data_IF_645063623847
#
_entry.id   IF_645063623847
#
_cell.length_a   1.000
_cell.length_b   1.000
_cell.length_c   1.000
_cell.angle_alpha   90.00
_cell.angle_beta   90.00
_cell.angle_gamma   90.00
#
_symmetry.space_group_name_H-M   'P 1'
#
loop_
_entity.id
_entity.type
_entity.pdbx_description
1 polymer ?
#
# COMPACT_ATOMS: atom_id res chain seq x y z
N UNK A 1 -8.70 -15.02 -2.43
CA UNK A 1 -9.19 -14.26 -3.34
C UNK A 1 -7.86 -14.02 -4.25
N UNK A 2 -8.07 -14.01 -5.39
CA UNK A 2 -6.90 -13.81 -6.25
C UNK A 2 -7.49 -12.26 -7.02
N UNK A 3 -6.74 -11.57 -7.67
CA UNK A 3 -6.81 -10.88 -8.29
C UNK A 3 -6.14 -10.41 -9.70
N UNK A 4 -6.59 -10.81 -10.96
CA UNK A 4 -5.52 -11.07 -12.20
C UNK A 4 -6.02 -9.50 -13.09
N UNK A 5 -4.89 -8.91 -13.49
CA UNK A 5 -5.24 -7.84 -14.47
C UNK A 5 -4.34 -8.40 -15.45
N UNK A 6 -5.39 -8.64 -16.97
CA UNK A 6 -5.01 -9.07 -18.30
C UNK A 6 -4.95 -8.01 -19.83
N UNK A 7 -4.02 -7.38 -20.14
CA UNK A 7 -3.43 -6.82 -20.74
C UNK A 7 -4.19 -5.39 -20.52
N UNK A 8 -4.08 -4.76 -19.39
CA UNK A 8 -5.06 -3.86 -18.84
C UNK A 8 -4.12 -2.90 -19.32
N UNK A 9 -5.37 -1.75 -20.52
CA UNK A 9 -4.41 -0.41 -20.53
C UNK A 9 -5.66 0.37 -20.39
N UNK A 10 -4.92 1.96 -20.00
CA UNK A 10 -6.43 3.04 -19.29
C UNK A 10 -5.59 3.85 -20.15
N UNK A 11 -6.68 5.09 -20.90
CA UNK A 11 -6.17 5.99 -21.55
C UNK A 11 -7.60 7.12 -20.77
N UNK A 12 -7.28 8.12 -20.31
CA UNK A 12 -8.12 9.49 -19.92
C UNK A 12 -8.31 9.64 -21.11
N UNK A 13 -9.45 10.59 -21.28
CA UNK A 13 -9.86 11.20 -22.54
C UNK A 13 -9.89 11.03 -24.07
N UNK A 14 -10.26 9.62 -23.67
CA UNK A 14 -9.63 9.44 -25.73
C UNK A 14 -10.65 9.57 -26.40
N UNK A 15 -9.78 10.15 -27.61
CA UNK A 15 -10.14 11.38 -28.91
C UNK A 15 -10.10 12.77 -28.70
N UNK A 16 -9.71 13.22 -27.37
CA UNK A 16 -9.80 14.04 -27.32
C UNK A 16 -8.33 14.94 -27.49
N UNK A 17 -8.13 16.32 -27.49
CA UNK A 17 -6.80 16.72 -27.49
C UNK A 17 -5.69 16.77 -26.40
N UNK A 18 -6.57 16.33 -25.31
CA UNK A 18 -6.29 16.06 -23.65
C UNK A 18 -5.78 14.47 -23.19
N UNK A 19 -6.19 13.53 -24.53
CA UNK A 19 -5.81 12.08 -24.29
C UNK A 19 -4.52 12.03 -23.63
N UNK A 20 -4.63 11.28 -22.69
CA UNK A 20 -3.02 10.61 -22.40
C UNK A 20 -3.64 9.18 -21.54
N UNK A 21 -2.22 8.14 -21.81
CA UNK A 21 -2.39 7.11 -21.05
C UNK A 21 -1.50 6.26 -20.14
N UNK A 22 -2.42 6.47 -19.13
CA UNK A 22 -1.76 5.94 -18.05
C UNK A 22 -0.97 4.66 -17.67
N UNK A 23 -1.57 4.00 -18.20
CA UNK A 23 -1.43 2.72 -18.15
C UNK A 23 -1.19 1.73 -19.23
N UNK A 24 -0.22 0.98 -19.75
CA UNK A 24 0.00 -0.01 -21.10
C UNK A 24 -0.33 -1.20 -21.08
N UNK A 25 -0.79 -1.96 -21.30
CA UNK A 25 -0.29 -3.22 -21.28
C UNK A 25 0.03 -4.31 -20.32
N UNK A 26 -0.43 -3.81 -19.32
CA UNK A 26 -0.34 -4.22 -17.46
C UNK A 26 -0.78 -5.37 -17.54
N UNK A 27 -0.15 -6.64 -17.15
CA UNK A 27 -0.15 -7.94 -16.81
C UNK A 27 0.26 -8.19 -15.35
N UNK A 28 -0.73 -8.70 -14.49
CA UNK A 28 -0.15 -8.62 -12.88
C UNK A 28 -1.20 -9.47 -12.30
N UNK A 29 -0.46 -10.23 -11.53
CA UNK A 29 -1.52 -11.32 -10.64
C UNK A 29 -1.59 -10.78 -9.16
N UNK A 30 -2.16 -10.29 -8.15
CA UNK A 30 -2.34 -10.27 -6.84
C UNK A 30 -2.43 -11.94 -5.94
N UNK A 31 -1.56 -11.98 -5.60
CA UNK A 31 -2.05 -13.38 -5.12
C UNK A 31 -2.61 -13.69 -3.38
N UNK A 32 -3.46 -14.20 -2.69
CA UNK A 32 -3.94 -14.35 -1.48
C UNK A 32 -2.66 -13.87 -0.69
N UNK A 33 -3.35 -13.28 0.94
CA UNK A 33 -2.07 -13.23 1.41
C UNK A 33 -0.98 -12.47 1.27
N UNK A 34 -0.37 -12.06 0.22
CA UNK A 34 0.81 -11.09 -0.27
C UNK A 34 0.78 -9.81 0.45
N UNK A 35 1.99 -9.21 0.05
CA UNK A 35 1.83 -7.91 0.62
C UNK A 35 2.76 -7.32 -0.59
N UNK A 36 1.95 -6.59 -1.68
CA UNK A 36 2.31 -6.37 -2.76
C UNK A 36 2.52 -4.62 -2.91
N UNK A 37 3.95 -4.39 -2.71
CA UNK A 37 3.78 -2.92 -2.70
C UNK A 37 4.15 -2.25 -4.73
N UNK A 38 3.65 -1.08 -4.63
CA UNK A 38 3.63 -0.83 -5.88
C UNK A 38 4.36 0.73 -5.66
N UNK A 39 5.65 0.32 -6.56
CA UNK A 39 6.76 1.78 -6.37
C UNK A 39 6.94 2.11 -8.01
N UNK A 40 7.13 3.55 -8.19
CA UNK A 40 7.50 4.14 -9.31
C UNK A 40 7.26 5.69 -8.94
N UNK A 41 8.01 7.05 -9.79
CA UNK A 41 7.90 7.78 -9.91
C UNK A 41 6.65 7.87 -10.08
N UNK A 42 6.04 9.88 -9.83
CA UNK A 42 4.99 10.30 -9.79
C UNK A 42 4.84 10.25 -11.07
N UNK A 43 3.31 9.76 -11.39
CA UNK A 43 2.92 9.91 -12.81
C UNK A 43 3.23 8.65 -13.89
N UNK A 44 4.47 7.37 -12.62
CA UNK A 44 4.18 6.04 -13.51
C UNK A 44 2.73 5.12 -13.68
N UNK A 45 1.67 5.97 -13.29
CA UNK A 45 0.42 4.94 -13.32
C UNK A 45 -0.11 4.14 -12.25
N UNK A 46 0.38 4.38 -10.61
CA UNK A 46 0.26 3.53 -9.63
C UNK A 46 -1.40 3.72 -9.13
N UNK A 47 -1.63 5.00 -8.88
CA UNK A 47 -3.07 5.22 -8.73
C UNK A 47 -4.25 4.81 -9.47
N UNK A 48 -3.38 4.90 -10.77
CA UNK A 48 -4.62 4.40 -12.05
C UNK A 48 -4.99 3.37 -11.84
N UNK A 49 -3.38 2.27 -11.56
CA UNK A 49 -3.36 0.99 -11.18
C UNK A 49 -4.12 0.49 -10.05
N UNK A 50 -4.20 0.95 -8.96
CA UNK A 50 -5.03 0.60 -7.34
C UNK A 50 -6.45 0.97 -7.72
N UNK A 51 -6.54 1.91 -8.88
CA UNK A 51 -8.85 2.33 -8.76
C UNK A 51 -9.20 1.14 -10.00
N UNK A 52 -8.02 0.63 -11.11
CA UNK A 52 -8.75 -0.63 -11.56
C UNK A 52 -9.00 -2.51 -10.74
N UNK A 53 -7.79 -1.94 -9.78
CA UNK A 53 -8.06 -3.01 -8.85
C UNK A 53 -9.27 -2.86 -7.73
N UNK A 54 -9.71 -1.96 -7.85
CA UNK A 54 -11.11 -1.49 -6.65
C UNK A 54 -12.03 -1.49 -7.98
N UNK A 55 -12.18 -1.50 -9.35
CA UNK A 55 -12.77 -1.67 -9.74
C UNK A 55 -13.63 -0.22 -10.18
N UNK A 56 -13.58 1.17 -9.70
CA UNK A 56 -13.20 2.36 -9.86
C UNK A 56 -13.07 3.32 -11.36
N UNK A 57 -12.52 2.39 -11.89
CA UNK A 57 -11.93 3.08 -13.37
C UNK A 57 -12.26 1.09 -13.90
N UNK A 58 -12.89 1.76 -15.12
CA UNK A 58 -12.66 0.53 -16.24
C UNK A 58 -11.67 0.63 -17.13
N UNK A 59 -11.09 -0.48 -17.62
CA UNK A 59 -9.95 -0.07 -18.45
C UNK A 59 -10.36 0.13 -19.84
N UNK A 60 -9.59 0.63 -20.68
CA UNK A 60 -10.31 1.29 -22.27
C UNK A 60 -9.92 0.04 -22.66
N UNK A 61 -8.42 -0.96 -22.83
CA UNK A 61 -8.81 -2.30 -23.64
C UNK A 61 -7.96 -3.23 -22.27
N UNK A 62 -7.90 -4.62 -22.58
CA UNK A 62 -7.93 -5.44 -21.46
C UNK A 62 -9.20 -5.84 -20.31
N UNK A 63 -8.49 -6.57 -19.43
CA UNK A 63 -9.68 -7.23 -18.62
C UNK A 63 -9.37 -7.50 -17.00
N UNK A 64 -10.20 -6.89 -16.14
CA UNK A 64 -9.42 -6.93 -14.34
C UNK A 64 -10.66 -8.34 -13.95
N UNK A 65 -9.64 -9.05 -13.36
CA UNK A 65 -10.48 -10.95 -13.23
C UNK A 65 -10.08 -10.64 -11.73
N UNK A 66 -11.33 -11.16 -10.64
CA UNK A 66 -11.57 -11.65 -9.40
C UNK A 66 -11.50 -12.77 -9.58
N UNK A 67 -10.97 -13.55 -9.14
CA UNK A 67 -11.13 -15.25 -9.00
C UNK A 67 -11.52 -15.61 -10.17
N UNK A 68 -10.97 -14.96 -11.81
CA UNK A 68 -11.43 -15.74 -12.92
C UNK A 68 -12.55 -14.59 -13.81
N UNK A 69 -13.35 -13.83 -12.67
CA UNK A 69 -14.49 -13.36 -13.48
C UNK A 69 -14.20 -11.83 -13.72
N UNK A 70 -14.62 -11.00 -14.70
CA UNK A 70 -14.25 -10.05 -15.53
C UNK A 70 -15.23 -9.38 -14.54
N UNK A 71 -14.44 -8.07 -13.77
CA UNK A 71 -15.27 -7.15 -12.96
C UNK A 71 -16.41 -6.44 -13.71
N UNK A 72 -15.82 -5.72 -14.75
CA UNK A 72 -16.84 -5.45 -15.55
C UNK A 72 -17.68 -6.07 -16.48
N UNK A 73 -17.79 -7.31 -16.41
CA UNK A 73 -19.22 -8.06 -17.09
C UNK A 73 -20.53 -7.55 -16.42
N UNK A 74 -21.37 -7.58 -17.42
CA UNK A 74 -22.72 -6.94 -16.92
C UNK A 74 -23.29 -7.55 -15.84
N UNK A 75 -22.90 -9.55 -15.63
CA UNK A 75 -23.53 -9.87 -14.64
C UNK A 75 -22.92 -10.18 -13.32
N UNK A 76 -21.74 -9.27 -13.56
CA UNK A 76 -20.85 -9.21 -12.17
C UNK A 76 -21.39 -8.03 -11.09
N UNK A 77 -21.27 -8.94 -9.68
CA UNK A 77 -21.99 -7.83 -8.66
C UNK A 77 -20.58 -7.17 -8.23
N UNK A 78 -20.92 -5.59 -8.34
CA UNK A 78 -20.46 -4.71 -8.07
C UNK A 78 -20.21 -4.57 -6.62
N UNK A 79 -21.24 -5.02 -6.24
CA UNK A 79 -21.26 -5.03 -4.22
C UNK A 79 -20.62 -5.87 -3.65
N UNK A 80 -20.25 -7.14 -4.41
CA UNK A 80 -19.34 -8.27 -3.76
C UNK A 80 -18.14 -7.46 -4.12
N UNK A 81 -17.69 -6.31 -5.13
CA UNK A 81 -16.51 -6.30 -5.47
C UNK A 81 -16.09 -5.51 -4.43
N UNK A 82 -16.89 -4.30 -4.05
CA UNK A 82 -16.85 -3.26 -2.81
C UNK A 82 -16.76 -3.74 -1.70
N UNK A 83 -16.88 -4.84 -1.65
CA UNK A 83 -16.88 -5.30 0.12
C UNK A 83 -15.69 -6.24 0.15
N UNK A 84 -15.21 -6.92 -0.64
CA UNK A 84 -14.24 -7.75 -0.95
C UNK A 84 -12.81 -6.82 -1.32
N UNK A 85 -12.88 -5.91 -1.87
CA UNK A 85 -11.53 -5.04 -2.41
C UNK A 85 -11.81 -3.71 -1.39
N UNK A 86 -11.50 -3.62 -0.61
CA UNK A 86 -11.20 -2.15 -0.10
C UNK A 86 -9.80 -1.48 -0.33
N UNK A 87 -10.52 0.43 -1.16
CA UNK A 87 -9.31 1.45 -1.34
C UNK A 87 -9.06 2.18 -0.25
N UNK A 88 -8.13 2.78 0.17
CA UNK A 88 -8.10 3.91 0.77
C UNK A 88 -7.13 4.74 0.13
N UNK A 89 -7.40 5.76 0.05
CA UNK A 89 -6.92 6.64 -0.79
C UNK A 89 -5.70 7.92 -0.17
N UNK A 90 -5.00 8.49 -1.08
CA UNK A 90 -4.01 9.17 -0.31
C UNK A 90 -4.85 10.53 0.85
N UNK A 91 -4.18 10.89 1.63
CA UNK A 91 -5.00 11.91 2.63
C UNK A 91 -6.85 11.12 3.10
N UNK A 92 -6.66 10.16 3.07
CA UNK A 92 -8.64 9.41 3.37
C UNK A 92 -9.30 10.05 4.50
N UNK A 93 -8.72 11.26 5.58
CA UNK A 93 -9.63 12.02 6.17
C UNK A 93 -9.77 12.60 5.62
N UNK A 94 -9.53 13.01 4.41
CA UNK A 94 -10.80 13.85 3.30
C UNK A 94 -11.95 13.15 3.24
N UNK A 95 -12.02 12.30 3.13
CA UNK A 95 -13.63 11.35 2.92
C UNK A 95 -14.49 11.25 4.11
N UNK A 96 -13.77 11.74 4.88
CA UNK A 96 -14.91 11.71 6.59
C UNK A 96 -15.94 13.00 6.52
N UNK A 97 -17.78 12.39 6.60
CA UNK A 97 -18.46 13.52 6.62
C UNK A 97 -19.58 13.60 7.05
N UNK A 98 -19.59 11.92 7.83
CA UNK A 98 -20.68 11.90 8.63
C UNK A 98 -20.68 12.89 10.06
N UNK A 99 -21.81 12.94 10.56
CA UNK A 99 -21.67 13.98 12.36
C UNK A 99 -20.91 13.41 12.99
N UNK A 100 -20.76 12.17 13.15
CA UNK A 100 -20.16 11.19 14.30
C UNK A 100 -19.32 9.99 13.97
N UNK A 101 -17.75 10.00 14.01
CA UNK A 101 -17.01 8.72 13.69
C UNK A 101 -17.96 7.22 13.83
N UNK A 102 -18.40 7.13 14.29
CA UNK A 102 -19.56 5.49 14.47
C UNK A 102 -20.14 5.71 13.21
N UNK A 103 -20.99 6.66 12.63
CA UNK A 103 -21.71 7.12 11.78
C UNK A 103 -21.50 6.62 10.11
N UNK A 104 -19.86 7.90 9.99
CA UNK A 104 -18.99 7.50 9.34
C UNK A 104 -18.52 5.87 8.95
N UNK A 105 -17.70 5.25 9.92
CA UNK A 105 -17.58 3.86 9.61
C UNK A 105 -18.52 2.83 9.29
N UNK A 106 -20.21 3.39 10.01
CA UNK A 106 -20.98 2.48 9.84
C UNK A 106 -20.96 2.70 8.14
N UNK A 107 -20.51 3.41 7.50
CA UNK A 107 -21.47 4.02 6.30
C UNK A 107 -21.51 2.69 5.01
N UNK A 108 -20.17 2.11 4.88
CA UNK A 108 -20.24 1.20 4.20
C UNK A 108 -21.07 0.00 4.33
N UNK A 109 -20.81 -0.81 5.61
CA UNK A 109 -21.89 -1.90 6.44
C UNK A 109 -23.43 -1.38 5.80
N UNK A 110 -24.00 -0.17 6.11
CA UNK A 110 -25.27 0.74 5.77
C UNK A 110 -25.75 0.29 4.03
N UNK A 111 -24.66 0.11 3.47
CA UNK A 111 -25.08 0.06 2.31
C UNK A 111 -24.82 -1.32 1.49
N UNK A 112 -24.17 -2.49 2.35
CA UNK A 112 -24.05 -3.68 2.21
C UNK A 112 -25.29 -4.39 2.19
N UNK A 113 -26.61 -3.69 2.96
CA UNK A 113 -27.45 -3.82 3.66
C UNK A 113 -27.63 -4.89 4.64
N UNK A 114 -26.75 -4.58 5.54
CA UNK A 114 -26.29 -5.13 7.11
C UNK A 114 -27.58 -5.05 8.06
N UNK A 115 -28.09 -5.68 9.06
CA UNK A 115 -29.13 -5.44 10.02
C UNK A 115 -27.87 -4.60 11.01
N UNK A 116 -28.96 -3.67 12.15
CA UNK A 116 -28.23 -2.92 13.13
C UNK A 116 -27.38 -3.43 13.68
N UNK A 117 -27.66 -4.56 13.98
CA UNK A 117 -26.67 -5.02 15.38
C UNK A 117 -25.46 -5.90 14.20
N UNK A 118 -25.43 -6.46 13.29
CA UNK A 118 -24.28 -6.49 12.53
C UNK A 118 -23.38 -5.05 12.03
N UNK A 119 -24.30 -4.25 11.75
CA UNK A 119 -23.40 -2.83 11.43
C UNK A 119 -23.08 -2.48 12.74
N UNK A 120 -23.38 -2.01 14.16
CA UNK A 120 -22.64 -2.48 14.99
C UNK A 120 -21.54 -2.50 15.77
N UNK A 121 -21.64 -4.37 15.49
CA UNK A 121 -20.75 -5.04 15.52
C UNK A 121 -19.32 -4.92 15.25
N UNK A 122 -19.16 -4.32 13.39
CA UNK A 122 -18.53 -4.11 12.68
C UNK A 122 -17.67 -3.16 12.73
N UNK A 123 -18.94 -2.05 13.45
CA UNK A 123 -18.29 -0.25 13.33
C UNK A 123 -17.10 -0.53 15.06
N UNK A 124 -17.81 -1.80 15.88
CA UNK A 124 -17.08 -1.46 16.80
C UNK A 124 -15.67 -2.25 16.70
N UNK A 125 -16.18 -3.17 15.75
CA UNK A 125 -14.49 -3.90 15.77
C UNK A 125 -13.38 -3.42 15.25
N UNK A 126 -13.99 -2.71 13.65
CA UNK A 126 -13.29 -1.62 12.51
C UNK A 126 -12.29 -0.61 13.39
N UNK A 127 -12.95 0.07 15.12
CA UNK A 127 -12.25 1.06 15.74
C UNK A 127 -11.36 0.57 16.94
N UNK A 128 -11.68 -0.75 17.50
CA UNK A 128 -10.64 -1.50 17.97
C UNK A 128 -9.52 -1.81 16.94
N UNK A 129 -9.76 -1.97 15.73
CA UNK A 129 -8.70 -2.57 15.28
C UNK A 129 -7.66 -1.49 14.75
N UNK A 130 -8.46 -0.31 14.51
CA UNK A 130 -7.20 0.67 14.24
C UNK A 130 -6.87 1.84 15.19
N UNK A 131 -6.48 1.20 16.66
CA UNK A 131 -6.86 1.55 17.81
C UNK A 131 -7.54 2.91 18.45
N UNK A 132 -8.86 2.91 18.06
CA UNK A 132 -9.67 4.39 18.04
C UNK A 132 -10.54 3.35 19.49
N UNK A 133 -9.96 3.03 20.96
CA UNK A 133 -11.15 2.54 21.72
C UNK A 133 -10.86 3.09 22.94
N UNK A 134 -11.10 4.91 22.75
CA UNK A 134 -11.33 5.65 24.04
C UNK A 134 -12.64 5.81 24.03
N UNK A 135 -12.81 6.05 25.16
CA UNK A 135 -14.59 6.23 26.01
C UNK A 135 -15.33 7.75 25.29
N UNK A 136 -16.15 7.25 24.78
CA UNK A 136 -17.14 8.66 23.41
C UNK A 136 -16.06 8.47 22.31
N UNK A 137 -15.34 8.00 21.77
CA UNK A 137 -15.01 8.71 20.22
C UNK A 137 -15.39 8.22 19.24
N UNK A 138 -16.16 6.92 19.34
CA UNK A 138 -18.07 6.97 18.64
C UNK A 138 -18.66 7.86 18.47
N UNK A 139 -18.99 8.60 19.03
CA UNK A 139 -19.70 9.63 18.83
C UNK A 139 -19.23 11.25 18.58
N UNK A 140 -17.87 11.06 19.26
CA UNK A 140 -17.64 12.27 18.46
C UNK A 140 -17.58 13.16 16.88
N UNK A 141 -17.68 13.98 16.43
CA UNK A 141 -17.57 14.41 15.18
C UNK A 141 -16.20 14.17 14.85
N UNK A 142 -16.08 13.15 13.51
CA UNK A 142 -14.57 13.28 12.83
C UNK A 142 -13.63 14.85 12.93
N UNK A 143 -14.53 16.12 12.66
CA UNK A 143 -13.61 17.00 13.06
C UNK A 143 -12.98 17.28 13.89
N UNK A 144 -13.46 17.10 14.97
CA UNK A 144 -13.14 16.60 16.51
C UNK A 144 -11.55 16.08 16.90
N UNK A 145 -11.17 15.19 15.48
CA UNK A 145 -10.15 14.48 15.83
C UNK A 145 -9.06 14.84 15.54
N UNK A 146 -7.59 14.47 15.99
CA UNK A 146 -5.97 14.85 15.39
C UNK A 146 -6.06 13.99 14.40
N UNK A 147 -5.37 14.47 13.54
CA UNK A 147 -5.25 14.16 11.99
C UNK A 147 -4.73 12.79 11.58
N UNK A 148 -4.09 12.11 12.72
CA UNK A 148 -4.01 10.84 12.56
C UNK A 148 -5.03 9.90 13.30
N UNK A 149 -5.99 10.69 14.03
CA UNK A 149 -7.05 9.94 14.61
C UNK A 149 -7.90 10.11 13.40
N UNK A 150 -8.38 11.31 12.83
CA UNK A 150 -9.11 11.32 11.42
C UNK A 150 -8.60 9.78 10.61
N UNK A 151 -7.46 9.78 9.93
CA UNK A 151 -7.21 8.71 9.35
C UNK A 151 -7.61 7.60 9.81
N UNK A 152 -7.30 7.12 10.53
CA UNK A 152 -7.75 6.39 11.22
C UNK A 152 -8.56 5.48 10.78
N UNK A 153 -10.14 6.82 11.52
CA UNK A 153 -11.40 6.79 11.04
C UNK A 153 -11.56 6.64 10.19
N UNK A 154 -11.01 7.17 8.93
CA UNK A 154 -11.47 6.77 7.62
C UNK A 154 -10.87 5.60 7.22
N UNK A 155 -9.71 5.01 7.59
CA UNK A 155 -9.01 3.21 7.49
C UNK A 155 -10.27 2.55 8.19
N UNK A 156 -10.74 2.94 9.40
CA UNK A 156 -11.72 1.89 10.23
C UNK A 156 -13.20 1.68 9.02
N UNK A 157 -13.03 2.56 8.62
CA UNK A 157 -14.59 2.63 7.71
C UNK A 157 -14.14 1.48 6.41
N UNK A 158 -13.02 1.82 5.84
CA UNK A 158 -12.99 0.44 5.01
C UNK A 158 -13.46 -0.49 5.61
N UNK A 159 -11.93 -0.76 6.70
CA UNK A 159 -12.27 -1.54 7.17
C UNK A 159 -13.47 -2.95 8.02
N UNK A 160 -14.63 -1.99 8.28
CA UNK A 160 -15.75 -2.33 8.59
C UNK A 160 -16.54 -3.01 7.09
N UNK A 161 -16.20 -2.65 6.28
CA UNK A 161 -16.34 -3.48 4.92
C UNK A 161 -16.03 -5.29 5.12
N UNK A 162 -14.96 -5.31 5.89
CA UNK A 162 -13.96 -6.62 5.83
C UNK A 162 -13.58 -7.31 4.45
N UNK A 163 -12.87 -6.27 4.09
CA UNK A 163 -12.11 -6.49 2.91
C UNK A 163 -11.31 -7.64 3.22
N UNK A 164 -11.14 -8.76 1.85
CA UNK A 164 -9.72 -9.73 1.56
C UNK A 164 -8.87 -9.23 0.84
N UNK A 165 -8.91 -7.74 0.13
CA UNK A 165 -7.82 -7.21 -0.75
C UNK A 165 -7.74 -5.57 0.20
N UNK A 166 -6.81 -5.21 0.84
CA UNK A 166 -6.95 -3.33 1.18
C UNK A 166 -5.70 -3.09 0.23
N UNK A 167 -6.51 -2.15 -0.45
CA UNK A 167 -5.55 -1.51 -1.27
C UNK A 167 -4.56 -0.18 -0.50
N UNK A 168 -4.07 0.67 -0.93
CA UNK A 168 -3.64 1.65 0.18
C UNK A 168 -2.74 2.46 -0.97
N UNK A 169 -3.44 3.67 -1.06
CA UNK A 169 -2.30 4.89 -1.62
C UNK A 169 -1.82 5.76 -0.89
N UNK A 170 -0.50 5.50 -0.52
CA UNK A 170 0.56 6.48 0.20
C UNK A 170 -0.10 6.40 1.61
N UNK A 171 -0.32 5.28 2.37
CA UNK A 171 -1.32 5.48 3.85
C UNK A 171 -0.52 6.22 4.80
N UNK A 172 0.78 6.54 4.66
CA UNK A 172 1.72 7.20 5.77
C UNK A 172 2.55 8.43 5.27
N UNK A 173 2.07 8.82 4.04
CA UNK A 173 2.06 10.58 3.76
C UNK A 173 1.69 11.62 4.48
N UNK A 174 2.40 12.41 4.75
CA UNK A 174 2.15 13.70 5.71
C UNK A 174 1.82 13.11 7.28
N UNK A 175 2.05 11.61 8.09
CA UNK A 175 2.17 11.98 9.04
C UNK A 175 3.64 12.25 9.84
N UNK A 176 3.12 12.26 11.37
CA UNK A 176 4.54 12.39 12.04
C UNK A 176 5.40 11.41 12.34
N UNK A 177 5.88 11.01 12.58
CA UNK A 177 7.56 9.82 12.39
C UNK A 177 5.93 8.63 13.44
N UNK A 178 5.80 8.91 14.77
CA UNK A 178 5.20 8.06 15.58
C UNK A 178 3.55 7.72 14.82
N UNK A 179 2.91 8.60 14.37
CA UNK A 179 1.65 8.14 13.80
C UNK A 179 1.91 7.47 12.44
N UNK A 180 3.06 7.87 11.99
CA UNK A 180 3.25 6.77 10.59
C UNK A 180 3.71 5.18 10.98
N UNK A 181 4.75 5.53 12.18
CA UNK A 181 4.94 3.57 12.26
C UNK A 181 3.85 2.76 13.05
N UNK A 182 3.04 3.93 13.73
CA UNK A 182 1.35 3.17 13.82
C UNK A 182 0.65 2.84 13.12
N UNK A 183 0.47 3.46 11.96
CA UNK A 183 -0.35 3.07 11.05
C UNK A 183 0.13 2.11 9.91
N UNK A 184 1.61 1.83 9.66
CA UNK A 184 2.26 0.83 9.31
C UNK A 184 2.95 -0.82 9.86
N UNK A 185 2.54 -0.56 11.29
CA UNK A 185 2.33 -1.75 12.33
C UNK A 185 0.87 -1.77 12.03
N UNK A 186 -0.08 -1.04 12.04
CA UNK A 186 -1.50 -1.72 11.99
C UNK A 186 -2.04 -2.34 10.39
N UNK A 187 -1.27 -1.71 9.69
CA UNK A 187 -1.19 -2.46 8.51
C UNK A 187 -0.33 -4.11 7.89
N UNK A 188 0.41 -3.88 8.65
CA UNK A 188 1.57 -5.38 8.93
C UNK A 188 0.43 -5.85 9.20
N UNK A 189 0.18 -5.59 10.45
CA UNK A 189 -0.65 -6.57 11.51
C UNK A 189 -1.91 -7.53 10.75
N UNK A 190 -2.83 -6.24 9.83
CA UNK A 190 -3.79 -7.00 9.21
C UNK A 190 -3.66 -7.99 8.10
N UNK A 191 -2.17 -7.37 7.24
CA UNK A 191 -1.31 -8.46 6.44
C UNK A 191 -0.89 -10.12 7.43
N UNK A 192 -0.34 -9.48 8.43
CA UNK A 192 -0.34 -11.07 9.04
C UNK A 192 -1.78 -12.15 9.54
N UNK A 193 -2.55 -11.41 9.71
CA UNK A 193 -3.80 -11.81 9.89
C UNK A 193 -4.42 -12.50 8.65
N UNK A 194 -3.76 -12.54 7.42
CA UNK A 194 -4.47 -13.11 6.08
C UNK A 194 -4.63 -11.92 5.06
N UNK A 195 -4.89 -10.55 5.19
CA UNK A 195 -5.50 -9.76 4.71
C UNK A 195 -4.26 -9.51 3.20
N UNK A 196 -4.92 -9.71 2.06
CA UNK A 196 -3.63 -9.32 1.17
C UNK A 196 -3.75 -7.53 0.78
N UNK A 197 -2.60 -7.34 1.25
CA UNK A 197 -2.14 -5.71 1.07
C UNK A 197 -1.16 -5.61 -0.32
N UNK A 198 -2.06 -4.39 -1.06
CA UNK A 198 -1.55 -3.86 -2.14
C UNK A 198 -1.24 -2.50 -1.41
N UNK A 199 -0.34 -1.80 -1.14
CA UNK A 199 0.28 -0.78 -0.96
C UNK A 199 1.30 -0.07 -2.08
N UNK A 200 0.96 1.35 -2.30
CA UNK A 200 1.58 2.52 -3.14
C UNK A 200 2.55 2.92 -1.85
N UNK A 201 3.69 3.27 -2.35
CA UNK A 201 4.77 3.49 -1.66
C UNK A 201 5.90 4.28 -2.04
N UNK A 202 6.12 5.46 -1.88
CA UNK A 202 8.07 6.45 -2.28
C UNK A 202 8.81 5.95 -1.41
N UNK A 203 8.73 5.12 -0.01
CA UNK A 203 9.96 5.01 0.77
C UNK A 203 9.82 3.71 0.50
N UNK A 204 11.33 3.27 -0.17
CA UNK A 204 11.69 1.84 -0.29
C UNK A 204 12.46 1.06 1.03
N UNK A 205 12.74 1.99 2.34
CA UNK A 205 12.53 1.13 3.72
C UNK A 205 11.46 0.34 3.98
N UNK A 206 10.03 1.17 3.81
CA UNK A 206 8.77 0.58 4.11
C UNK A 206 8.95 -0.84 3.15
N UNK A 207 9.19 -0.23 2.03
CA UNK A 207 9.15 -1.48 0.95
C UNK A 207 9.65 -2.78 1.41
N UNK A 208 10.91 -2.33 1.65
CA UNK A 208 11.92 -3.68 2.21
C UNK A 208 11.54 -4.07 3.18
N UNK A 209 11.00 -3.24 4.53
CA UNK A 209 10.45 -3.64 5.92
C UNK A 209 9.31 -4.64 5.49
N UNK A 210 8.10 -4.80 4.66
CA UNK A 210 6.87 -4.67 4.45
C UNK A 210 6.08 -6.13 3.72
N UNK A 211 6.83 -5.76 2.57
CA UNK A 211 6.71 -5.94 1.44
C UNK A 211 7.27 -7.75 0.94
N UNK A 212 6.21 -8.41 0.54
CA UNK A 212 6.94 -9.86 -0.07
C UNK A 212 6.82 -9.83 -1.34
N UNK A 213 6.58 -8.74 -2.36
CA UNK A 213 7.21 -8.69 -3.64
C UNK A 213 6.80 -6.94 -4.08
N UNK A 214 7.51 -6.63 -5.04
CA UNK A 214 7.35 -5.24 -5.10
C UNK A 214 7.03 -5.14 -6.69
N UNK A 215 6.39 -4.73 -7.83
CA UNK A 215 6.04 -4.16 -8.75
C UNK A 215 6.67 -2.20 -9.16
N UNK A 216 7.52 -2.48 -10.02
CA UNK A 216 8.01 -1.32 -10.69
C UNK A 216 7.25 -0.64 -11.31
N UNK A 217 6.71 0.58 -11.59
CA UNK A 217 5.88 1.30 -12.55
C UNK A 217 6.77 1.98 -12.99
N UNK A 218 7.29 2.50 -14.87
CA UNK A 218 7.62 2.92 -15.23
C UNK A 218 6.78 3.35 -16.64
N UNK A 219 7.07 4.52 -16.77
CA UNK A 219 5.82 5.33 -17.70
C UNK A 219 4.41 4.38 -18.37
N UNK A 220 3.76 4.46 -17.24
CA UNK A 220 2.69 3.19 -17.52
C UNK A 220 2.47 1.78 -17.61
N UNK A 221 3.99 1.66 -18.01
CA UNK A 221 4.21 -0.25 -17.58
C UNK A 221 4.72 -0.39 -16.34
N UNK A 222 4.98 -2.06 -16.66
CA UNK A 222 5.80 -2.41 -15.32
C UNK A 222 7.17 -2.95 -16.05
N UNK A 223 8.09 -2.54 -14.85
CA UNK A 223 9.48 -2.72 -15.67
C UNK A 223 10.34 -3.60 -14.83
N UNK A 224 10.01 -3.75 -13.63
CA UNK A 224 10.29 -4.91 -12.39
C UNK A 224 9.50 -5.57 -11.93
N UNK A 225 9.47 -6.70 -11.10
CA UNK A 225 8.86 -7.42 -10.59
C UNK A 225 9.45 -8.48 -10.14
N UNK A 226 9.65 -8.92 -8.45
CA UNK A 226 9.89 -9.48 -7.38
C UNK A 226 10.15 -9.20 -6.10
N UNK A 227 10.67 -10.33 -5.15
CA UNK A 227 10.85 -9.88 -3.96
C UNK A 227 11.53 -8.12 -3.76
N UNK A 228 11.38 -7.96 -2.77
CA UNK A 228 12.22 -6.15 -2.80
C UNK A 228 13.81 -6.51 -2.77
N UNK A 229 14.39 -7.54 -2.42
CA UNK A 229 15.75 -7.96 -2.27
C UNK A 229 15.84 -7.87 -3.65
N UNK A 230 15.87 -8.44 -4.53
CA UNK A 230 15.99 -8.30 -5.92
C UNK A 230 15.57 -7.30 -6.54
N UNK A 231 14.70 -6.15 -6.53
CA UNK A 231 14.48 -5.01 -7.20
C UNK A 231 15.62 -4.29 -6.38
N UNK A 232 15.67 -4.18 -5.19
CA UNK A 232 17.07 -3.32 -4.60
C UNK A 232 18.35 -3.39 -5.28
N UNK A 233 18.44 -4.93 -5.99
CA UNK A 233 20.55 -4.99 -6.16
C UNK A 233 20.00 -4.26 -7.38
N UNK A 234 19.36 -3.97 -8.21
CA UNK A 234 19.66 -3.29 -9.41
C UNK A 234 19.18 -1.24 -8.92
N UNK A 235 20.04 -1.04 -7.76
CA UNK A 235 20.17 0.25 -7.25
C UNK A 235 20.78 1.46 -8.84
N UNK A 236 21.45 1.34 -9.55
CA UNK A 236 21.81 1.95 -10.10
C UNK A 236 20.37 2.40 -11.86
N UNK A 237 19.86 1.36 -12.02
CA UNK A 237 18.20 0.98 -13.20
C UNK A 237 17.45 1.94 -11.98
N UNK A 238 17.26 1.61 -10.97
CA UNK A 238 16.24 2.45 -10.06
C UNK A 238 15.91 4.28 -9.93
N UNK A 239 17.70 4.36 -9.61
CA UNK A 239 18.15 5.76 -9.65
C UNK A 239 17.61 6.83 -10.97
N UNK A 240 18.33 5.64 -12.37
CA UNK A 240 17.83 6.01 -13.53
C UNK A 240 16.06 6.71 -13.71
N UNK A 241 15.54 5.58 -13.02
CA UNK A 241 14.23 5.53 -13.19
C UNK A 241 13.79 6.67 -11.91
N UNK A 242 14.81 7.74 -11.35
CA UNK A 242 14.00 8.56 -10.41
C UNK A 242 13.21 7.78 -9.46
N UNK A 243 13.57 6.98 -8.44
CA UNK A 243 13.76 5.67 -7.75
C UNK A 243 14.97 6.02 -6.49
N UNK A 244 14.77 5.99 -5.03
CA UNK A 244 15.46 5.99 -4.15
C UNK A 244 15.83 4.13 -4.17
N UNK A 245 16.61 3.85 -3.38
CA UNK A 245 16.93 2.21 -2.57
C UNK A 245 16.67 2.18 -1.65
N UNK A 246 16.56 1.86 -0.10
CA UNK A 246 16.56 1.68 1.26
C UNK A 246 17.71 2.61 1.38
N UNK A 247 17.51 3.24 2.92
CA UNK A 247 18.67 3.76 3.60
C UNK A 247 19.79 3.57 3.82
N UNK A 248 19.61 1.76 4.47
CA UNK A 248 21.11 1.33 4.75
C UNK A 248 21.51 0.88 3.29
N UNK A 249 20.67 0.93 2.51
CA UNK A 249 21.47 0.10 0.55
C UNK A 249 22.64 1.55 0.46
N UNK A 250 22.16 2.50 0.43
CA UNK A 250 22.81 3.71 0.56
C UNK A 250 24.62 3.55 1.17
N UNK A 251 23.69 3.48 2.48
CA UNK A 251 24.81 3.89 3.20
C UNK A 251 25.86 2.62 2.72
N UNK A 252 25.48 0.93 2.91
CA UNK A 252 26.39 0.10 2.21
C UNK A 252 27.04 0.54 0.97
N UNK A 253 26.30 1.38 -0.01
CA UNK A 253 26.93 1.86 -0.95
C UNK A 253 28.26 2.82 -0.87
N UNK A 254 28.19 3.89 0.14
CA UNK A 254 28.72 4.83 0.56
C UNK A 254 30.25 4.36 1.49
N UNK A 255 30.15 3.61 1.81
CA UNK A 255 30.87 2.53 2.80
C UNK A 255 31.77 1.94 2.31
N UNK A 256 31.45 1.21 0.44
CA UNK A 256 32.01 0.94 -0.17
C UNK A 256 33.09 1.75 -0.75
N UNK A 257 32.31 2.71 -1.38
CA UNK A 257 32.95 3.94 -2.06
C UNK A 257 34.16 4.62 -1.28
N UNK A 258 34.03 4.57 0.05
CA UNK A 258 35.23 4.70 1.05
C UNK A 258 36.50 3.80 1.13
N UNK A 259 36.35 2.87 0.44
CA UNK A 259 36.91 1.26 0.55
C UNK A 259 36.70 0.34 1.90
N UNK A 260 35.76 0.65 2.64
CA UNK A 260 35.19 -0.25 3.50
C UNK A 260 34.46 -1.59 3.33
N UNK A 261 34.83 -2.36 3.41
CA UNK A 261 34.13 -3.80 3.05
C UNK A 261 32.92 -3.80 3.84
N UNK A 262 32.33 -3.47 3.34
CA UNK A 262 30.50 -3.51 3.50
C UNK A 262 29.77 -4.63 2.55
N UNK A 263 29.41 -5.49 3.10
CA UNK A 263 28.10 -6.45 2.56
C UNK A 263 27.01 -5.56 1.33
N UNK A 264 27.19 -6.09 -0.12
CA UNK A 264 26.24 -5.43 -0.78
C UNK A 264 24.89 -5.39 -0.77
N UNK A 265 24.20 -6.38 -0.53
CA UNK A 265 23.01 -7.13 -0.34
C UNK A 265 22.68 -6.84 1.07
N UNK A 266 22.81 -5.48 1.59
CA UNK A 266 21.71 -4.97 2.92
C UNK A 266 20.61 -4.05 2.56
N UNK A 267 19.44 -4.39 2.35
CA UNK A 267 18.10 -3.76 2.60
C UNK A 267 17.50 -3.20 3.72
N UNK A 268 17.91 -3.86 4.68
CA UNK A 268 16.71 -3.94 5.95
C UNK A 268 17.94 -3.27 7.39
N UNK A 269 17.05 -2.45 8.49
CA UNK A 269 18.01 -2.31 9.22
C UNK A 269 18.95 -3.19 10.21
N UNK A 270 18.20 -4.36 10.23
CA UNK A 270 18.50 -5.06 10.97
C UNK A 270 19.92 -6.53 10.38
N UNK A 271 19.95 -6.03 9.03
CA UNK A 271 21.36 -6.61 8.00
C UNK A 271 22.06 -5.44 8.52
N UNK A 272 21.91 -3.87 8.73
CA UNK A 272 22.79 -3.28 8.45
C UNK A 272 24.07 -3.19 9.92
N UNK A 273 22.81 -3.09 10.46
CA UNK A 273 23.56 -3.03 12.02
C UNK A 273 24.54 -4.11 12.25
N UNK A 274 23.68 -5.06 11.83
CA UNK A 274 25.14 -6.66 12.07
C UNK A 274 26.39 -6.78 11.23
N UNK A 275 25.89 -5.98 10.32
CA UNK A 275 26.69 -5.78 8.90
C UNK A 275 28.14 -4.66 10.08
N UNK A 276 27.70 -3.46 10.69
CA UNK A 276 28.43 -2.81 11.18
C UNK A 276 28.95 -3.21 12.36
N UNK A 277 28.53 -3.70 13.33
CA UNK A 277 28.86 -4.94 14.80
C UNK A 277 29.68 -5.75 14.19
N UNK A 278 29.63 -6.59 12.87
CA UNK A 278 31.29 -7.39 12.00
C UNK A 278 32.11 -6.47 12.04
N UNK A 279 32.08 -5.16 11.29
CA UNK A 279 33.04 -4.48 10.72
C UNK A 279 33.61 -3.97 12.00
N UNK A 280 33.15 -3.59 13.01
CA UNK A 280 33.78 -2.82 14.21
C UNK A 280 34.37 -3.99 15.47
N UNK A 281 34.14 -4.89 14.95
CA UNK A 281 34.73 -6.33 15.93
C UNK A 281 35.91 -6.99 14.94
N UNK A 282 35.67 -6.72 13.74
CA UNK A 282 37.09 -7.07 12.63
C UNK A 282 37.92 -5.61 13.06
N UNK A 283 37.63 -4.86 13.05
CA UNK A 283 38.48 -3.61 13.12
C UNK A 283 39.17 -3.18 14.83
N UNK A 284 38.48 -4.22 15.79
CA UNK A 284 39.17 -3.57 16.95
C UNK A 284 40.70 -4.61 16.78
N UNK A 285 40.57 -5.80 16.15
CA UNK A 285 41.65 -6.92 16.34
C UNK A 285 43.12 -6.31 15.85
N UNK A 286 42.97 -5.22 15.16
CA UNK A 286 44.08 -4.32 13.81
C UNK A 286 44.97 -3.02 14.70
N UNK A 287 44.48 -3.00 16.00
CA UNK A 287 44.79 -1.98 16.65
C UNK A 287 46.06 -2.00 18.05
N UNK A 288 46.42 -2.88 18.07
CA UNK A 288 47.07 -3.30 19.66
C UNK A 288 48.10 -4.08 18.73
N UNK A 289 49.48 -3.57 17.82
CA UNK A 289 50.69 -3.87 18.08
C UNK A 289 51.68 -2.31 18.21
#
# INVERSE_FOLDING_TARGET
MQMTLEHVTHTYQPGSPFQSTAIRDVNMTIRPGEFLALIGHTGSGKSTLAQHINGLLKPTSGRVLLDGQDIHAKDFNKKTLRQKVGLVFQYPEHQLFEETVAKDVAFGPKNLGLNEQEIAERVEEALARVGLTQPGIAQKSPFELSGGQMRRAAMAGVLAMRPEILVLDEPAAGLDPQSREDMLQLIAGLHKQGTTVVMISHSMDDVARFATRAVVMEHGTISMEGPPEEIFRHAEKLTQMGLDVPSVCRLSLKLRAMGIDCPRDIFRQEQAEQALLDLWKGGAGHGAE
#
